data_IF_612804914864
#
_entry.id   IF_612804914864
#
_cell.length_a   1.000
_cell.length_b   1.000
_cell.length_c   1.000
_cell.angle_alpha   90.00
_cell.angle_beta   90.00
_cell.angle_gamma   90.00
#
_symmetry.space_group_name_H-M   'P 1'
#
loop_
_entity.id
_entity.type
_entity.pdbx_description
1 polymer ?
#
# COMPACT_ATOMS: atom_id res chain seq x y z
N UNK A 1 10.54 1.19 -5.72
CA UNK A 1 9.89 0.80 -4.56
C UNK A 1 9.38 1.38 -3.61
N UNK A 2 8.42 0.93 -2.95
CA UNK A 2 7.69 1.56 -1.52
C UNK A 2 8.21 1.69 -0.31
N UNK A 3 8.58 3.06 -0.12
CA UNK A 3 9.39 3.61 1.15
C UNK A 3 9.01 2.86 2.25
N UNK A 4 9.93 2.74 3.33
CA UNK A 4 9.32 2.94 4.81
C UNK A 4 8.19 3.66 5.37
N UNK A 5 8.33 4.91 4.91
CA UNK A 5 7.78 6.14 5.26
C UNK A 5 6.85 6.56 4.74
N UNK A 6 6.06 5.81 3.11
CA UNK A 6 4.54 5.38 2.63
C UNK A 6 4.03 4.67 3.28
N UNK A 7 4.84 3.69 3.80
CA UNK A 7 3.86 2.26 4.51
C UNK A 7 3.18 3.10 5.94
N UNK A 8 4.37 3.63 6.88
CA UNK A 8 3.81 4.51 7.61
C UNK A 8 2.37 5.22 7.69
N UNK A 9 2.68 6.51 6.60
CA UNK A 9 2.01 7.07 5.99
C UNK A 9 0.79 6.14 5.62
N UNK A 10 0.35 5.44 4.94
CA UNK A 10 -0.88 4.52 5.13
C UNK A 10 -1.07 4.36 6.03
N UNK A 11 -0.49 3.56 7.25
CA UNK A 11 -1.27 2.71 8.36
C UNK A 11 -1.53 3.92 9.19
N UNK A 12 -1.34 5.31 9.48
CA UNK A 12 -1.55 6.37 10.29
C UNK A 12 -2.43 6.91 9.53
N UNK A 13 -2.95 7.09 8.37
CA UNK A 13 -4.44 7.36 7.83
C UNK A 13 -5.36 6.58 8.09
N UNK A 14 -4.79 4.99 7.63
CA UNK A 14 -5.76 3.96 8.39
C UNK A 14 -6.38 4.37 9.73
N UNK A 15 -5.71 4.50 10.97
CA UNK A 15 -5.52 4.50 11.93
C UNK A 15 -6.46 5.82 12.69
N UNK A 16 -6.31 6.85 11.48
CA UNK A 16 -7.08 7.74 11.68
C UNK A 16 -8.40 7.83 11.43
N UNK A 17 -8.90 7.16 10.00
CA UNK A 17 -10.26 6.60 9.20
C UNK A 17 -10.83 6.04 10.52
N UNK A 18 -10.10 4.80 11.41
CA UNK A 18 -10.92 4.19 12.22
C UNK A 18 -11.33 5.01 13.70
N UNK A 19 -10.66 5.59 14.03
CA UNK A 19 -10.97 6.56 15.13
C UNK A 19 -11.43 7.64 15.24
N UNK A 20 -11.79 8.77 14.24
CA UNK A 20 -12.04 9.78 13.76
C UNK A 20 -12.94 10.01 12.30
N UNK A 21 -12.18 9.18 11.16
CA UNK A 21 -12.63 9.06 10.06
C UNK A 21 -11.84 9.93 9.18
N UNK A 22 -11.70 9.72 7.66
CA UNK A 22 -11.00 10.73 7.15
C UNK A 22 -11.92 11.66 6.11
N UNK A 23 -11.04 12.75 5.86
CA UNK A 23 -11.34 13.54 4.74
C UNK A 23 -11.52 13.53 4.06
N UNK A 24 -11.72 14.06 2.68
CA UNK A 24 -12.17 13.67 1.49
C UNK A 24 -10.83 13.89 0.82
N UNK A 25 -10.06 14.64 1.06
CA UNK A 25 -8.23 14.88 0.50
C UNK A 25 -7.71 13.77 1.23
N UNK A 26 -7.83 13.53 2.07
CA UNK A 26 -7.02 12.10 2.70
C UNK A 26 -7.19 10.84 2.83
N UNK A 27 -8.86 10.31 2.45
CA UNK A 27 -9.62 9.81 1.12
C UNK A 27 -8.45 9.38 -0.05
N UNK A 28 -8.17 10.66 -0.53
CA UNK A 28 -8.03 10.13 -2.16
C UNK A 28 -6.31 10.25 -1.78
N UNK A 29 -5.57 11.10 -0.77
CA UNK A 29 -4.13 10.72 -0.51
C UNK A 29 -3.81 9.26 -0.14
N UNK A 30 -4.97 8.49 0.30
CA UNK A 30 -4.87 6.73 1.27
C UNK A 30 -4.81 5.91 -0.11
N UNK A 31 -5.91 6.39 -1.41
CA UNK A 31 -5.96 5.50 -2.37
C UNK A 31 -4.53 5.79 -3.20
N UNK A 32 -4.26 6.84 -3.35
CA UNK A 32 -2.92 7.19 -4.49
C UNK A 32 -2.04 6.28 -3.55
N UNK A 33 -1.50 6.78 -2.28
CA UNK A 33 -0.79 5.63 -1.30
C UNK A 33 -0.79 3.50 -1.90
N UNK A 34 -2.22 3.66 -1.49
CA UNK A 34 -2.29 2.24 -2.08
C UNK A 34 -2.34 1.69 -3.23
N UNK A 35 -2.67 2.65 -4.08
CA UNK A 35 -2.41 2.00 -5.51
C UNK A 35 -0.82 2.18 -5.81
N UNK A 36 0.03 2.88 -5.18
CA UNK A 36 1.87 2.86 -5.57
C UNK A 36 2.35 1.73 -4.69
N UNK A 37 1.52 1.44 -3.55
CA UNK A 37 1.81 0.17 -2.86
C UNK A 37 1.51 -1.27 -3.52
N UNK A 38 0.52 -1.03 -4.16
CA UNK A 38 -0.30 -2.43 -5.00
C UNK A 38 0.84 -2.76 -6.40
N UNK A 39 1.15 -1.46 -6.94
CA UNK A 39 2.07 -1.76 -8.41
C UNK A 39 3.16 -2.35 -7.61
N UNK A 40 4.05 -1.58 -6.60
CA UNK A 40 5.40 -2.23 -6.00
C UNK A 40 5.28 -3.99 -5.76
N UNK A 41 4.36 -3.72 -4.76
CA UNK A 41 3.78 -5.34 -4.67
C UNK A 41 3.30 -6.37 -5.76
N UNK A 42 2.71 -5.70 -6.94
CA UNK A 42 2.51 -6.54 -7.92
C UNK A 42 3.44 -7.30 -9.03
N UNK A 43 4.50 -6.34 -8.98
CA UNK A 43 5.66 -6.12 -9.68
C UNK A 43 6.63 -7.11 -9.06
N UNK A 44 6.65 -7.21 -7.44
CA UNK A 44 7.85 -8.12 -6.67
C UNK A 44 6.73 -9.75 -6.60
N UNK A 45 5.61 -9.48 -6.31
CA UNK A 45 4.95 -10.96 -6.55
C UNK A 45 5.06 -11.48 -7.95
N UNK A 46 4.56 -11.29 -8.90
CA UNK A 46 4.68 -11.35 -9.98
C UNK A 46 6.69 -12.40 -10.32
N UNK A 47 7.52 -11.17 -9.81
CA UNK A 47 8.86 -12.14 -9.40
C UNK A 47 8.92 -13.10 -8.85
N UNK A 48 8.21 -13.31 -7.61
CA UNK A 48 8.65 -14.25 -6.76
C UNK A 48 7.73 -15.41 -7.09
N UNK A 49 6.59 -15.58 -7.87
CA UNK A 49 5.86 -16.59 -8.34
C UNK A 49 6.56 -17.63 -10.10
N UNK A 50 7.19 -16.56 -10.47
CA UNK A 50 8.33 -16.80 -11.47
C UNK A 50 9.38 -18.05 -11.26
N UNK A 51 9.82 -17.61 -9.49
CA UNK A 51 10.73 -18.39 -8.90
C UNK A 51 10.60 -20.10 -8.41
N UNK A 52 8.61 -19.63 -8.13
CA UNK A 52 8.14 -21.00 -7.73
C UNK A 52 8.47 -21.91 -8.60
N UNK A 53 9.19 -23.01 -8.79
CA UNK A 53 9.45 -24.23 -9.54
C UNK A 53 8.62 -25.63 -8.78
N UNK A 54 7.10 -25.45 -9.26
CA UNK A 54 6.73 -26.67 -9.29
C UNK A 54 7.92 -27.81 -9.12
N UNK A 55 8.25 -28.61 -7.79
CA UNK A 55 9.04 -29.27 -7.36
C UNK A 55 8.11 -30.68 -7.12
#
# INVERSE_FOLDING_TARGET
MVTQEKIERINYLANKSKAEGLTEAEKEEQKKLREEYLSGIRKNFRQQLDRIKLV
#
